data_IF_245010966580
#
_entry.id   IF_245010966580
#
_cell.length_a   1.000
_cell.length_b   1.000
_cell.length_c   1.000
_cell.angle_alpha   90.00
_cell.angle_beta   90.00
_cell.angle_gamma   90.00
#
_symmetry.space_group_name_H-M   'P 1'
#
loop_
_entity.id
_entity.type
_entity.pdbx_description
1 polymer ?
#
# COMPACT_ATOMS: atom_id res chain seq x y z
N UNK A 1 20.11 3.99 -1.39
CA UNK A 1 18.30 3.92 -1.19
C UNK A 1 18.42 2.86 0.10
N UNK A 2 17.90 3.24 1.03
CA UNK A 2 17.95 2.84 2.42
C UNK A 2 16.82 1.67 2.70
N UNK A 3 16.81 0.69 2.15
CA UNK A 3 15.42 -0.66 2.29
C UNK A 3 15.62 -0.97 3.87
N UNK A 4 14.19 -0.90 4.08
CA UNK A 4 14.83 -1.38 5.71
C UNK A 4 14.60 -3.15 5.22
N UNK A 5 15.34 -3.40 5.91
CA UNK A 5 15.22 -5.23 5.90
C UNK A 5 14.16 -5.85 6.66
N UNK A 6 14.04 -6.65 6.70
CA UNK A 6 12.77 -7.56 7.13
C UNK A 6 13.31 -7.36 8.96
N UNK A 7 12.66 -7.83 9.57
CA UNK A 7 13.11 -7.72 11.24
C UNK A 7 12.55 -9.12 11.86
N UNK A 8 13.38 -10.00 12.27
CA UNK A 8 12.77 -11.46 12.44
C UNK A 8 13.11 -11.58 14.03
N UNK A 9 12.01 -11.63 15.37
CA UNK A 9 12.22 -11.45 16.09
C UNK A 9 12.59 -12.94 17.09
N UNK A 10 13.72 -13.48 17.48
CA UNK A 10 14.09 -14.55 17.83
C UNK A 10 14.24 -14.87 19.04
N UNK A 11 13.08 -15.29 20.15
CA UNK A 11 13.15 -15.24 21.98
C UNK A 11 12.87 -16.25 22.29
N UNK A 12 13.14 -16.26 23.75
CA UNK A 12 12.64 -17.86 24.48
C UNK A 12 11.14 -17.22 24.93
N UNK A 13 10.35 -16.54 25.13
CA UNK A 13 9.27 -15.79 25.45
C UNK A 13 8.09 -16.39 24.06
N UNK A 14 7.53 -17.22 24.62
CA UNK A 14 6.14 -17.38 23.50
C UNK A 14 4.76 -17.65 23.71
N UNK A 15 4.48 -17.13 25.30
CA UNK A 15 3.07 -16.28 25.26
C UNK A 15 2.56 -15.09 24.14
N UNK A 16 1.67 -15.42 23.98
CA UNK A 16 0.60 -14.69 23.12
C UNK A 16 0.78 -12.64 23.21
N UNK A 17 1.46 -12.45 24.21
CA UNK A 17 1.08 -10.95 24.48
C UNK A 17 2.67 -10.30 24.56
N UNK A 18 3.48 -11.24 24.46
CA UNK A 18 4.90 -10.77 23.79
C UNK A 18 5.13 -11.10 22.62
N UNK A 19 4.53 -12.09 22.17
CA UNK A 19 4.30 -12.06 20.18
C UNK A 19 3.50 -11.21 19.72
N UNK A 20 2.33 -10.41 20.62
CA UNK A 20 1.74 -9.16 19.39
C UNK A 20 2.33 -7.79 19.93
N UNK A 21 3.36 -8.33 21.45
CA UNK A 21 3.72 -6.78 21.24
C UNK A 21 5.40 -6.76 20.44
N UNK A 22 5.86 -7.30 20.16
CA UNK A 22 6.85 -7.99 19.10
C UNK A 22 6.65 -7.16 17.71
N UNK A 23 5.24 -7.87 17.45
CA UNK A 23 4.54 -7.48 15.98
C UNK A 23 4.19 -6.12 16.00
N UNK A 24 3.83 -5.62 17.21
CA UNK A 24 2.88 -4.04 17.58
C UNK A 24 4.28 -2.93 17.56
N UNK A 25 5.29 -3.59 17.55
CA UNK A 25 6.72 -2.98 17.53
C UNK A 25 7.51 -2.64 15.94
N UNK A 26 6.60 -3.54 15.48
CA UNK A 26 7.21 -3.10 14.01
C UNK A 26 7.83 -4.91 13.31
N UNK A 27 7.91 -5.88 14.20
CA UNK A 27 8.39 -6.71 13.39
C UNK A 27 7.92 -7.24 12.25
N UNK A 28 8.30 -8.20 11.17
CA UNK A 28 7.60 -8.86 10.59
C UNK A 28 7.65 -10.21 10.40
N UNK A 29 8.09 -11.18 11.18
CA UNK A 29 8.22 -12.32 12.01
C UNK A 29 8.80 -12.48 13.15
N UNK A 30 8.12 -13.24 13.87
CA UNK A 30 8.39 -14.01 15.85
C UNK A 30 8.40 -15.15 15.43
N UNK A 31 9.74 -16.01 16.14
CA UNK A 31 10.53 -16.98 15.83
C UNK A 31 10.33 -17.57 17.56
N UNK A 32 9.87 -18.31 17.98
CA UNK A 32 9.97 -19.08 19.89
C UNK A 32 11.24 -19.86 19.61
N UNK A 33 12.21 -19.72 20.67
CA UNK A 33 13.00 -20.75 20.51
C UNK A 33 12.85 -22.03 21.86
N UNK A 34 13.20 -23.27 21.45
CA UNK A 34 14.36 -23.81 20.58
C UNK A 34 13.18 -23.50 19.14
N UNK A 35 14.30 -24.02 18.13
CA UNK A 35 13.86 -23.35 16.52
C UNK A 35 14.28 -24.30 15.61
N UNK A 36 14.41 -24.91 14.62
CA UNK A 36 14.97 -25.13 13.71
C UNK A 36 15.65 -23.97 12.57
N UNK A 37 16.60 -24.58 12.17
CA UNK A 37 17.34 -23.47 11.08
C UNK A 37 16.95 -23.60 9.87
N UNK A 38 16.17 -24.85 10.06
CA UNK A 38 15.41 -25.33 8.18
C UNK A 38 14.34 -24.24 8.26
N UNK A 39 13.19 -23.87 9.30
CA UNK A 39 12.11 -23.18 9.60
C UNK A 39 12.80 -21.96 9.81
N UNK A 40 13.74 -21.01 10.40
CA UNK A 40 14.47 -20.02 10.25
C UNK A 40 14.85 -18.79 8.73
N UNK A 41 15.45 -20.33 7.93
CA UNK A 41 15.78 -20.13 6.71
C UNK A 41 14.31 -20.18 5.99
N UNK A 42 13.46 -20.86 5.73
CA UNK A 42 12.06 -21.20 5.02
C UNK A 42 11.48 -19.41 5.35
N UNK A 43 11.15 -19.26 6.61
CA UNK A 43 10.44 -18.27 6.93
C UNK A 43 11.52 -16.74 6.23
N UNK A 44 12.41 -16.49 6.55
CA UNK A 44 13.33 -15.75 5.42
C UNK A 44 12.96 -15.23 4.33
N UNK A 45 13.23 -16.63 3.37
CA UNK A 45 13.03 -16.62 2.16
C UNK A 45 11.69 -16.26 1.69
N UNK A 46 10.43 -16.39 2.79
CA UNK A 46 8.86 -16.40 2.19
C UNK A 46 9.00 -14.79 2.55
N UNK A 47 9.45 -14.36 3.44
CA UNK A 47 9.49 -12.77 3.59
C UNK A 47 9.95 -11.89 2.58
N UNK A 48 11.15 -12.68 1.96
CA UNK A 48 11.74 -11.34 1.21
C UNK A 48 10.98 -11.84 -0.19
N UNK A 49 10.86 -13.21 -0.54
CA UNK A 49 9.53 -13.11 -1.93
C UNK A 49 8.32 -12.43 -1.80
N UNK A 50 7.82 -12.59 -0.79
CA UNK A 50 6.63 -11.53 -0.58
C UNK A 50 6.60 -10.07 -0.60
N UNK A 51 7.80 -9.71 -0.27
CA UNK A 51 8.15 -8.03 0.20
C UNK A 51 8.93 -7.66 -2.11
N UNK A 52 8.55 -9.10 -2.81
CA UNK A 52 8.65 -8.70 -3.65
C UNK A 52 7.92 -8.68 -4.49
N UNK A 53 7.21 -9.55 -4.34
CA UNK A 53 5.48 -9.75 -4.59
C UNK A 53 4.68 -8.30 -4.80
N UNK A 54 5.00 -8.02 -3.60
CA UNK A 54 4.04 -6.78 -3.27
C UNK A 54 4.96 -5.61 -3.79
N UNK A 55 5.86 -5.39 -4.01
CA UNK A 55 6.28 -4.69 -4.19
C UNK A 55 6.35 -4.35 -6.18
N UNK A 56 6.47 -5.71 -6.25
CA UNK A 56 6.11 -5.63 -8.00
C UNK A 56 4.46 -5.27 -8.22
N UNK A 57 3.65 -5.40 -7.36
CA UNK A 57 2.06 -5.30 -6.86
C UNK A 57 1.79 -4.09 -7.34
N UNK A 58 2.28 -3.44 -6.61
CA UNK A 58 2.29 -1.54 -6.05
C UNK A 58 3.36 -1.01 -7.08
N UNK A 59 4.31 -1.27 -7.69
CA UNK A 59 5.06 -0.88 -8.59
C UNK A 59 4.53 -0.65 -10.25
N UNK A 60 4.08 -1.57 -10.75
CA UNK A 60 3.42 -1.54 -11.60
C UNK A 60 2.02 -0.92 -11.53
N UNK A 61 1.53 0.00 -11.90
CA UNK A 61 0.43 1.00 -12.50
C UNK A 61 -0.78 0.27 -12.73
N UNK A 62 -0.99 -0.66 -13.34
CA UNK A 62 -1.83 -1.49 -13.75
C UNK A 62 -2.21 -2.47 -13.15
N UNK A 63 -2.96 -1.87 -11.79
CA UNK A 63 -3.89 -3.05 -10.70
C UNK A 63 -5.39 -2.99 -10.64
N UNK A 64 -5.89 -3.10 -12.02
CA UNK A 64 -7.26 -3.35 -11.66
C UNK A 64 -7.02 -5.00 -11.71
N UNK A 65 -7.16 -5.34 -10.26
CA UNK A 65 -7.40 -7.28 -9.94
C UNK A 65 -7.87 -6.74 -8.62
N UNK A 66 -8.77 -7.16 -8.45
CA UNK A 66 -9.61 -7.55 -6.45
C UNK A 66 -9.51 -9.27 -7.03
N UNK A 67 -7.71 -9.58 -6.72
CA UNK A 67 -7.61 -10.95 -6.63
C UNK A 67 -6.86 -11.03 -5.17
N UNK A 68 -7.92 -11.37 -4.28
CA UNK A 68 -7.37 -11.83 -2.87
C UNK A 68 -6.58 -12.76 -3.56
N UNK A 69 -5.74 -13.14 -2.84
CA UNK A 69 -4.78 -14.42 -3.63
C UNK A 69 -5.22 -15.44 -3.10
N UNK A 70 -6.12 -16.68 -4.00
CA UNK A 70 -6.48 -17.79 -4.16
C UNK A 70 -5.38 -18.88 -2.93
N UNK A 71 -5.71 -18.84 -1.98
CA UNK A 71 -5.53 -20.41 -1.14
C UNK A 71 -4.47 -21.11 -1.70
N UNK A 72 -3.58 -20.87 -1.61
CA UNK A 72 -2.75 -22.53 -1.54
C UNK A 72 -1.03 -21.29 -1.85
N UNK A 73 -0.55 -20.79 -0.61
CA UNK A 73 0.87 -21.06 -0.07
C UNK A 73 0.66 -20.31 1.40
N UNK A 74 0.94 -21.32 2.35
CA UNK A 74 1.13 -21.41 3.68
C UNK A 74 1.52 -19.97 4.62
N UNK A 75 1.10 -20.30 5.48
CA UNK A 75 1.14 -19.43 6.97
C UNK A 75 2.15 -18.13 7.44
N UNK A 76 3.31 -17.78 6.57
CA UNK A 76 3.89 -16.79 7.04
C UNK A 76 3.52 -15.48 6.33
N UNK A 77 2.93 -15.11 5.34
CA UNK A 77 2.31 -14.04 5.01
C UNK A 77 1.25 -13.06 5.45
N UNK A 78 0.49 -13.40 6.37
CA UNK A 78 -0.34 -13.10 6.77
C UNK A 78 -0.44 -11.38 7.51
N UNK A 79 1.03 -11.25 7.95
CA UNK A 79 0.93 -10.06 8.60
C UNK A 79 1.21 -8.91 7.29
N UNK A 80 2.07 -8.87 6.68
CA UNK A 80 2.48 -7.94 5.66
C UNK A 80 1.21 -7.77 4.61
N UNK A 81 0.57 -8.54 4.41
CA UNK A 81 -1.01 -8.38 3.80
C UNK A 81 -1.71 -7.99 4.67
N UNK A 82 -2.12 -8.54 6.10
CA UNK A 82 -2.78 -7.64 6.87
C UNK A 82 -2.22 -5.90 6.77
N UNK A 83 -1.44 -6.32 7.15
CA UNK A 83 -0.61 -4.52 7.64
C UNK A 83 -1.44 -3.68 6.12
N UNK A 84 -0.83 -4.35 5.15
CA UNK A 84 -1.45 -3.82 3.42
C UNK A 84 -2.95 -3.73 3.34
N UNK A 85 -3.72 -3.92 3.68
CA UNK A 85 -5.22 -4.54 3.85
C UNK A 85 -5.43 -3.63 4.93
N UNK A 86 -5.05 -3.57 5.63
CA UNK A 86 -5.33 -2.36 6.99
C UNK A 86 -5.09 -0.58 6.08
N UNK A 87 -4.12 -0.89 6.39
CA UNK A 87 -3.61 0.44 5.38
C UNK A 87 -4.75 1.06 4.40
N UNK A 88 -5.04 -0.28 3.41
CA UNK A 88 -5.67 0.20 2.09
C UNK A 88 -7.22 0.73 2.79
N UNK A 89 -7.91 -0.31 4.04
CA UNK A 89 -9.12 -0.13 4.41
C UNK A 89 -9.40 0.91 4.93
N UNK A 90 -8.43 1.52 5.42
CA UNK A 90 -8.55 3.14 6.19
C UNK A 90 -8.25 3.91 5.43
N UNK A 91 -7.43 3.83 4.34
CA UNK A 91 -7.46 5.07 3.12
C UNK A 91 -9.24 5.18 2.61
N UNK A 92 -9.13 3.95 2.37
CA UNK A 92 -11.09 3.74 1.48
C UNK A 92 -11.78 4.16 2.82
N UNK A 93 -12.25 3.67 3.76
CA UNK A 93 -13.11 4.69 4.56
C UNK A 93 -13.51 5.68 4.69
N UNK A 94 -11.77 6.59 4.55
CA UNK A 94 -11.93 8.18 5.14
C UNK A 94 -11.18 8.62 3.54
N UNK A 95 -12.01 8.20 2.57
CA UNK A 95 -11.99 8.78 1.19
C UNK A 95 -11.81 10.11 0.75
N UNK A 96 -12.91 10.54 0.58
CA UNK A 96 -13.64 11.81 1.01
C UNK A 96 -12.91 13.29 1.97
N UNK A 97 -12.32 12.55 3.27
CA UNK A 97 -12.13 13.23 4.52
C UNK A 97 -10.85 13.98 3.66
N UNK A 98 -10.92 15.59 3.72
CA UNK A 98 -9.20 15.90 3.04
C UNK A 98 -8.57 16.52 4.95
N UNK A 99 -8.88 15.96 5.66
CA UNK A 99 -7.86 16.20 7.11
C UNK A 99 -7.65 14.62 7.28
N UNK A 100 -7.76 13.41 6.64
CA UNK A 100 -7.25 12.20 6.58
C UNK A 100 -5.38 12.52 6.15
N UNK A 101 -4.91 12.25 6.98
CA UNK A 101 -3.06 12.83 6.95
C UNK A 101 -2.63 11.28 7.37
N UNK A 102 -1.11 11.60 7.13
CA UNK A 102 -0.52 10.16 7.36
C UNK A 102 -0.91 9.62 8.49
N UNK A 103 -0.72 10.97 9.52
CA UNK A 103 0.04 11.27 10.94
C UNK A 103 -1.56 10.25 11.92
N UNK A 104 -2.66 10.52 11.17
CA UNK A 104 -4.27 10.19 11.62
C UNK A 104 -4.01 8.56 10.77
N UNK A 105 -3.52 8.51 10.12
CA UNK A 105 -3.21 6.58 9.22
C UNK A 105 -2.52 5.75 10.54
N UNK A 106 -1.22 6.69 10.88
CA UNK A 106 -0.60 6.29 11.65
C UNK A 106 -1.36 5.49 13.22
N UNK A 107 -1.75 6.48 13.73
CA UNK A 107 -2.19 6.78 14.75
C UNK A 107 -3.29 5.39 14.79
N UNK A 108 -4.55 5.26 13.93
CA UNK A 108 -5.21 4.39 13.33
C UNK A 108 -4.91 3.14 13.39
N UNK A 109 -3.18 3.09 13.10
CA UNK A 109 -2.81 1.47 12.88
C UNK A 109 -1.60 1.40 14.31
N UNK A 110 -1.94 2.45 15.33
CA UNK A 110 -1.13 2.14 16.16
C UNK A 110 0.47 1.74 15.85
N UNK A 111 1.10 2.78 14.80
CA UNK A 111 2.13 2.62 14.44
C UNK A 111 2.66 4.23 14.83
N UNK A 112 4.42 4.22 15.35
CA UNK A 112 4.77 5.84 15.20
C UNK A 112 4.88 5.59 13.64
N UNK A 113 5.14 6.87 13.18
CA UNK A 113 5.25 7.42 12.02
C UNK A 113 6.82 6.67 11.24
N UNK A 114 7.75 6.78 11.98
CA UNK A 114 9.03 6.14 11.34
C UNK A 114 8.68 4.85 10.86
N UNK A 115 8.18 4.05 12.27
CA UNK A 115 7.72 2.78 11.66
C UNK A 115 6.61 2.09 10.41
N UNK A 116 5.59 3.24 10.52
CA UNK A 116 4.79 3.27 9.29
C UNK A 116 5.78 3.72 8.21
N UNK A 117 6.49 4.75 7.86
CA UNK A 117 6.91 5.20 6.91
C UNK A 117 8.07 4.13 5.81
N UNK A 118 9.06 3.59 7.17
CA UNK A 118 9.63 2.31 6.82
C UNK A 118 9.06 1.29 6.09
N UNK A 119 8.05 0.82 7.15
CA UNK A 119 7.32 -0.46 6.57
C UNK A 119 6.73 -0.41 5.04
N UNK A 120 5.63 0.98 4.94
CA UNK A 120 5.11 0.95 3.82
C UNK A 120 6.26 1.37 2.53
N UNK A 121 7.43 1.73 3.12
CA UNK A 121 8.04 2.47 1.63
C UNK A 121 8.62 0.88 1.36
N UNK A 122 9.38 -0.01 2.50
CA UNK A 122 9.62 -1.10 2.35
C UNK A 122 9.05 -2.13 1.20
N UNK A 123 7.49 -2.19 1.52
CA UNK A 123 6.52 -2.83 0.82
C UNK A 123 6.13 -2.50 -0.53
N UNK A 124 6.22 -1.05 -0.48
CA UNK A 124 5.50 -0.73 -2.01
C UNK A 124 6.58 0.36 -2.84
N UNK A 125 7.43 0.76 -1.92
CA UNK A 125 8.64 1.58 -2.92
C UNK A 125 7.78 2.90 -2.45
N UNK A 126 7.12 3.28 -2.43
CA UNK A 126 6.47 4.75 -2.45
C UNK A 126 6.45 5.44 -0.79
N UNK A 127 6.90 6.62 -1.03
CA UNK A 127 6.50 7.05 0.07
C UNK A 127 4.46 7.61 0.85
N UNK A 128 4.46 7.33 2.08
CA UNK A 128 3.37 7.05 2.56
C UNK A 128 2.33 8.50 1.94
N UNK A 129 2.96 9.75 1.83
CA UNK A 129 1.74 10.52 1.49
C UNK A 129 1.55 10.54 -0.55
N UNK A 130 2.77 10.03 -1.20
CA UNK A 130 2.66 9.38 -2.29
C UNK A 130 1.60 7.57 -2.49
N UNK A 131 1.63 7.25 -1.70
CA UNK A 131 0.75 6.25 -1.51
C UNK A 131 -1.11 6.67 -1.50
N UNK A 132 -1.09 7.43 -0.23
CA UNK A 132 -2.32 7.60 -0.10
C UNK A 132 -2.98 8.36 -1.10
N UNK A 133 -2.01 9.24 -1.98
CA UNK A 133 -2.91 10.31 -3.30
C UNK A 133 -2.70 8.84 -4.35
N UNK A 134 -2.19 8.40 -4.65
CA UNK A 134 -2.12 7.45 -5.32
C UNK A 134 -3.64 6.44 -5.47
N UNK A 135 -3.68 5.50 -3.95
CA UNK A 135 -5.36 5.35 -4.03
C UNK A 135 -6.35 6.48 -4.13
N UNK A 136 -6.25 7.47 -4.04
CA UNK A 136 -7.24 8.74 -4.11
C UNK A 136 -6.98 8.98 -5.43
N UNK A 137 -6.16 8.63 -6.32
CA UNK A 137 -6.21 9.65 -7.99
C UNK A 137 -7.01 8.11 -8.78
N UNK A 138 -6.30 6.98 -8.14
CA UNK A 138 -6.82 5.44 -8.73
C UNK A 138 -8.62 5.90 -8.89
N UNK A 139 -9.21 5.61 -7.02
CA UNK A 139 -10.54 6.10 -6.77
C UNK A 139 -11.18 6.98 -7.61
N UNK A 140 -10.58 8.38 -7.76
CA UNK A 140 -11.49 9.47 -8.66
C UNK A 140 -11.25 8.98 -10.40
N UNK A 141 -9.88 7.58 -10.60
CA UNK A 141 -10.53 7.41 -11.86
C UNK A 141 -11.85 6.89 -12.14
N UNK A 142 -11.55 6.16 -11.30
CA UNK A 142 -13.05 4.97 -11.36
C UNK A 142 -14.58 5.86 -11.21
N UNK A 143 -14.13 6.67 -10.77
CA UNK A 143 -15.39 7.96 -10.54
C UNK A 143 -15.58 8.62 -11.73
N UNK A 144 -14.58 8.69 -12.64
CA UNK A 144 -14.62 9.53 -13.57
C UNK A 144 -14.98 8.71 -14.88
N UNK A 145 -14.79 7.42 -14.79
CA UNK A 145 -15.33 6.39 -16.05
C UNK A 145 -16.56 6.40 -15.77
N UNK A 146 -17.16 6.31 -14.21
CA UNK A 146 -18.89 6.56 -14.16
C UNK A 146 -19.50 7.33 -15.31
N UNK A 147 -18.80 8.30 -15.24
CA UNK A 147 -19.77 9.66 -15.87
C UNK A 147 -20.96 10.22 -15.14
N UNK A 148 -21.06 10.08 -13.91
CA UNK A 148 -22.12 10.46 -13.25
C UNK A 148 -21.65 11.96 -12.25
N UNK A 149 -20.10 12.21 -12.40
CA UNK A 149 -19.62 13.32 -11.43
C UNK A 149 -19.05 14.08 -12.12
N UNK A 150 -19.26 15.48 -11.84
CA UNK A 150 -17.72 16.46 -12.32
C UNK A 150 -16.65 16.42 -12.31
N UNK A 151 -15.69 16.81 -12.50
CA UNK A 151 -14.33 17.00 -12.21
C UNK A 151 -14.21 17.46 -10.93
N UNK A 152 -15.17 18.50 -10.30
CA UNK A 152 -14.85 18.74 -9.06
C UNK A 152 -15.36 18.01 -8.22
N UNK A 153 -16.55 17.84 -7.95
CA UNK A 153 -17.14 16.57 -7.25
C UNK A 153 -16.34 15.16 -6.92
N UNK A 154 -15.66 14.88 -8.32
CA UNK A 154 -14.82 13.90 -8.25
C UNK A 154 -13.57 14.26 -7.29
N UNK A 155 -12.97 15.49 -7.67
CA UNK A 155 -11.97 15.90 -6.84
C UNK A 155 -12.48 15.98 -4.74
N UNK A 156 -13.42 16.49 -4.78
CA UNK A 156 -13.72 16.61 -3.15
C UNK A 156 -14.30 15.29 -2.94
N UNK A 157 -14.50 14.49 -3.69
CA UNK A 157 -15.19 12.76 -2.88
C UNK A 157 -13.70 12.11 -3.33
N UNK A 158 -12.58 12.61 -3.65
CA UNK A 158 -11.77 11.83 -3.26
C UNK A 158 -10.70 12.79 -2.29
N UNK A 159 -11.02 13.38 -1.54
CA UNK A 159 -10.21 14.35 -0.56
C UNK A 159 -9.58 15.55 -0.98
N UNK A 160 -9.25 15.96 -2.02
CA UNK A 160 -9.08 17.03 -2.32
C UNK A 160 -9.74 18.44 -2.54
N UNK A 161 -8.77 19.33 -1.33
CA UNK A 161 -9.45 20.37 -1.51
C UNK A 161 -9.03 21.22 -2.22
N UNK A 162 -8.04 21.08 -3.20
CA UNK A 162 -7.69 22.04 -4.58
C UNK A 162 -8.13 21.54 -5.44
N UNK A 163 -8.93 21.72 -6.74
CA UNK A 163 -9.29 21.38 -7.36
C UNK A 163 -8.21 21.84 -8.90
N UNK A 164 -7.68 22.65 -8.67
CA UNK A 164 -6.14 23.22 -9.30
C UNK A 164 -5.29 21.19 -9.54
N UNK A 165 -4.68 21.88 -8.16
CA UNK A 165 -3.47 20.48 -7.75
C UNK A 165 -4.29 19.19 -8.27
N UNK A 166 -5.50 18.94 -7.86
CA UNK A 166 -6.12 17.57 -8.27
C UNK A 166 -5.74 17.60 -9.71
N UNK A 167 -6.08 18.65 -10.72
CA UNK A 167 -5.92 18.02 -11.95
C UNK A 167 -4.57 18.15 -12.50
N UNK A 168 -3.67 18.88 -11.62
CA UNK A 168 -2.02 18.61 -12.09
C UNK A 168 -1.45 17.14 -11.61
N UNK A 169 -1.59 16.84 -10.35
CA UNK A 169 -1.31 15.51 -9.97
C UNK A 169 -1.89 14.33 -10.85
N UNK A 170 -2.86 14.30 -11.25
CA UNK A 170 -3.90 13.47 -12.31
C UNK A 170 -3.12 13.50 -13.49
N UNK A 171 -3.07 14.59 -14.15
CA UNK A 171 -2.62 14.40 -15.46
C UNK A 171 -0.87 13.76 -15.12
N UNK A 172 -0.31 14.36 -14.35
CA UNK A 172 0.98 13.67 -13.76
C UNK A 172 0.61 12.12 -13.50
N UNK A 173 -0.13 11.56 -13.09
CA UNK A 173 -0.14 10.03 -12.71
C UNK A 173 -1.03 9.09 -14.08
N UNK A 174 -1.90 10.10 -15.10
CA UNK A 174 -2.65 9.21 -16.39
C UNK A 174 -1.97 9.78 -17.29
N UNK A 175 -1.28 10.79 -17.58
CA UNK A 175 -0.66 11.13 -18.56
C UNK A 175 -1.78 12.21 -19.30
N UNK A 176 -2.66 12.05 -18.51
CA UNK A 176 -4.25 12.28 -19.50
C UNK A 176 -4.95 14.03 -18.96
N UNK A 177 -5.79 14.38 -18.82
CA UNK A 177 -6.34 15.53 -18.02
C UNK A 177 -7.77 14.73 -16.99
N UNK A 178 -8.01 14.84 -16.46
CA UNK A 178 -9.22 14.01 -15.79
C UNK A 178 -10.37 14.33 -16.89
N UNK A 179 -10.42 15.78 -17.34
CA UNK A 179 -12.08 15.78 -18.37
C UNK A 179 -11.30 14.50 -19.83
N UNK A 180 -10.20 14.58 -20.15
CA UNK A 180 -10.48 13.74 -21.08
C UNK A 180 -10.58 12.38 -20.93
N UNK A 181 -9.91 11.91 -19.84
CA UNK A 181 -10.28 10.68 -19.11
C UNK A 181 -11.49 10.01 -18.82
N UNK A 182 -12.42 11.08 -18.38
CA UNK A 182 -13.94 10.74 -18.51
C UNK A 182 -14.50 10.76 -19.79
N UNK A 183 -13.94 11.11 -20.49
CA UNK A 183 -14.37 10.89 -22.25
C UNK A 183 -14.33 9.46 -22.81
N UNK A 184 -13.37 8.78 -22.25
CA UNK A 184 -12.61 7.66 -22.58
C UNK A 184 -11.60 7.64 -23.27
N UNK A 185 -10.39 8.86 -23.22
CA UNK A 185 -9.00 8.88 -23.88
C UNK A 185 -8.11 8.05 -22.43
N UNK A 186 -8.23 6.94 -22.65
CA UNK A 186 -7.41 6.40 -21.92
C UNK A 186 -6.04 6.23 -22.47
N UNK A 187 -4.68 6.92 -21.79
CA UNK A 187 -3.30 6.60 -22.22
C UNK A 187 -3.21 5.29 -23.18
N UNK A 188 -2.98 5.32 -24.27
CA UNK A 188 -2.00 4.35 -24.83
C UNK A 188 -0.63 4.00 -23.63
N UNK A 189 -0.27 3.27 -23.60
CA UNK A 189 0.86 2.45 -22.81
C UNK A 189 1.96 2.96 -23.29
N UNK A 190 2.97 3.75 -22.70
CA UNK A 190 3.99 4.16 -23.16
C UNK A 190 4.92 3.36 -23.84
N UNK A 191 5.03 2.87 -25.23
CA UNK A 191 5.51 1.80 -26.25
C UNK A 191 6.88 1.93 -25.60
N UNK A 192 7.38 1.30 -25.12
CA UNK A 192 8.98 0.59 -24.86
C UNK A 192 9.53 1.04 -25.84
N UNK A 193 10.63 2.08 -25.77
CA UNK A 193 11.69 2.54 -26.24
C UNK A 193 12.71 1.38 -26.20
N UNK A 194 12.41 -0.03 -27.21
CA UNK A 194 13.39 -0.46 -27.67
C UNK A 194 14.48 0.32 -28.31
N UNK A 195 15.69 0.43 -27.90
CA UNK A 195 17.05 0.46 -28.98
C UNK A 195 17.90 0.26 -27.75
#
# INVERSE_FOLDING_TARGET
MLFRSPVVLLTALGDEKNILEGLHIGADEYIVKPFSINILKASIANLLANRALLRKRYADLEINTEEEPSTTTTCSNSLDWKFMSNVKRHIEENMDNPDFTVDVLCSLLNMSRTSFYSKLKALTGQAPADFVRNIRLKHAAELLKEGKYSVTEVAERTGFCDGKYFREVFKKYFNVSPSQYAKGDTPRSPKGEGE
#
